data_IF_097003806235
#
_entry.id   IF_097003806235
#
_cell.length_a   1.000
_cell.length_b   1.000
_cell.length_c   1.000
_cell.angle_alpha   90.00
_cell.angle_beta   90.00
_cell.angle_gamma   90.00
#
_symmetry.space_group_name_H-M   'P 1'
#
loop_
_entity.id
_entity.type
_entity.pdbx_description
1 polymer ?
#
# COMPACT_ATOMS: atom_id res chain seq x y z
N UNK A 1 -15.51 2.53 -12.08
CA UNK A 1 -13.54 2.91 -12.28
C UNK A 1 -13.38 2.72 -13.64
N UNK A 2 -12.69 4.13 -13.79
CA UNK A 2 -12.53 4.18 -15.64
C UNK A 2 -11.38 3.27 -16.14
N UNK A 3 -11.96 2.71 -17.51
CA UNK A 3 -10.91 1.39 -17.62
C UNK A 3 -9.79 2.14 -18.89
N UNK A 4 -8.81 1.72 -19.52
CA UNK A 4 -7.57 0.90 -18.55
C UNK A 4 -7.40 1.91 -16.95
N UNK A 5 -6.95 0.95 -15.93
CA UNK A 5 -6.14 1.22 -15.38
C UNK A 5 -5.22 2.32 -15.33
N UNK A 6 -5.27 3.97 -15.06
CA UNK A 6 -4.05 4.58 -15.49
C UNK A 6 -3.12 4.51 -14.98
N UNK A 7 -1.83 4.74 -15.35
CA UNK A 7 -0.20 4.35 -14.91
C UNK A 7 0.18 5.04 -13.53
N UNK A 8 -0.63 6.17 -12.98
CA UNK A 8 -0.45 6.69 -11.83
C UNK A 8 -1.48 5.97 -10.89
N UNK A 9 -2.45 5.60 -11.11
CA UNK A 9 -3.14 4.69 -9.64
C UNK A 9 -1.88 3.46 -9.39
N UNK A 10 -1.31 3.08 -8.61
CA UNK A 10 -0.66 1.99 -8.61
C UNK A 10 -1.66 0.33 -7.95
N UNK A 11 -2.58 1.17 -7.55
CA UNK A 11 -3.37 -0.02 -6.67
C UNK A 11 -5.26 0.01 -6.62
N UNK A 12 -5.83 -0.36 -6.84
CA UNK A 12 -7.15 0.55 -6.57
C UNK A 12 -7.99 -1.07 -6.55
N UNK A 13 -9.05 -0.69 -5.52
CA UNK A 13 -10.23 -1.76 -5.51
C UNK A 13 -11.50 -1.46 -4.62
N UNK A 14 -12.80 -1.82 -4.88
CA UNK A 14 -13.91 -1.04 -4.23
C UNK A 14 -14.60 -2.07 -3.48
N UNK A 15 -13.96 -2.27 -2.07
CA UNK A 15 -14.48 -2.86 -0.95
C UNK A 15 -14.42 -2.23 0.23
N UNK A 16 -15.30 -2.19 0.77
CA UNK A 16 -15.03 -1.52 2.28
C UNK A 16 -14.03 -2.25 3.42
N UNK A 17 -13.46 -1.20 4.03
CA UNK A 17 -12.29 -1.87 4.65
C UNK A 17 -11.42 -0.99 6.27
N UNK A 18 -10.48 -0.82 6.62
CA UNK A 18 -9.77 0.07 7.31
C UNK A 18 -7.95 -0.49 6.87
N UNK A 19 -7.32 0.50 7.59
CA UNK A 19 -5.58 0.78 7.01
C UNK A 19 -5.00 0.70 8.38
N UNK A 20 -3.74 -0.11 8.42
CA UNK A 20 -2.89 0.07 9.34
C UNK A 20 -1.90 1.03 8.85
N UNK A 21 -1.08 1.78 9.58
CA UNK A 21 0.13 2.33 9.18
C UNK A 21 1.09 2.13 10.49
N UNK A 22 2.18 1.66 10.34
CA UNK A 22 2.86 0.49 11.20
C UNK A 22 4.08 1.53 11.38
N UNK A 23 4.51 2.41 11.97
CA UNK A 23 5.54 3.09 11.75
C UNK A 23 6.57 2.15 12.72
N UNK A 24 7.83 2.14 12.22
CA UNK A 24 8.98 1.27 12.66
C UNK A 24 10.33 2.16 13.40
N UNK A 25 10.33 2.62 12.37
CA UNK A 25 11.53 3.75 12.57
C UNK A 25 11.85 5.09 11.86
N UNK A 26 13.02 6.39 11.99
CA UNK A 26 12.84 7.35 11.22
C UNK A 26 12.93 6.49 9.87
N UNK A 27 13.27 5.58 9.24
CA UNK A 27 12.92 5.19 7.93
C UNK A 27 11.74 4.66 7.38
N UNK A 28 11.49 3.77 8.10
CA UNK A 28 10.70 2.70 7.57
C UNK A 28 9.13 2.45 8.04
N UNK A 29 8.08 2.60 7.34
CA UNK A 29 6.93 2.51 7.92
C UNK A 29 6.24 1.57 6.81
N UNK A 30 5.16 0.58 7.73
CA UNK A 30 4.58 -0.56 7.05
C UNK A 30 2.97 -0.02 6.88
N UNK A 31 2.75 -0.55 5.83
CA UNK A 31 1.39 0.23 5.56
C UNK A 31 0.55 -1.31 4.82
N UNK A 32 -0.83 -1.56 5.98
CA UNK A 32 -1.40 -2.56 5.51
C UNK A 32 -3.05 -2.23 5.50
N UNK A 33 -3.72 -2.50 4.21
CA UNK A 33 -5.19 -2.40 4.13
C UNK A 33 -6.10 -3.34 4.12
N UNK A 34 -6.87 -3.91 5.32
CA UNK A 34 -7.52 -4.65 5.50
C UNK A 34 -9.20 -4.46 5.00
N UNK A 35 -9.73 -5.69 4.04
CA UNK A 35 -11.20 -5.35 3.63
C UNK A 35 -11.90 -6.04 4.61
N UNK A 36 -13.23 -5.91 4.69
CA UNK A 36 -13.95 -6.09 5.56
C UNK A 36 -14.47 -7.90 5.08
N UNK A 37 -14.74 -8.24 3.99
CA UNK A 37 -14.99 -9.53 3.61
C UNK A 37 -13.78 -10.53 4.05
N UNK A 38 -12.62 -10.16 4.80
CA UNK A 38 -11.37 -11.17 4.89
C UNK A 38 -11.25 -11.47 5.96
N UNK A 39 -10.86 -12.45 6.27
CA UNK A 39 -10.24 -12.47 8.12
C UNK A 39 -9.35 -11.25 8.16
N UNK A 40 -8.86 -11.17 9.76
CA UNK A 40 -8.37 -10.19 10.58
C UNK A 40 -7.05 -10.07 10.15
N UNK A 41 -6.24 -11.23 9.82
CA UNK A 41 -4.90 -10.97 9.47
C UNK A 41 -4.59 -10.63 7.58
N UNK A 42 -5.59 -10.92 7.60
CA UNK A 42 -5.07 -10.76 5.71
C UNK A 42 -5.45 -9.29 5.70
N UNK A 43 -3.96 -8.88 4.56
CA UNK A 43 -3.72 -7.76 3.77
C UNK A 43 -4.14 -7.87 2.46
N UNK A 44 -5.42 -7.07 1.68
CA UNK A 44 -5.47 -7.26 0.63
C UNK A 44 -4.58 -6.56 0.29
N UNK A 45 -4.04 -4.91 0.23
CA UNK A 45 -2.84 -4.47 -0.54
C UNK A 45 -1.83 -3.96 0.94
N UNK A 46 -0.49 -4.51 0.57
CA UNK A 46 0.47 -4.00 1.32
C UNK A 46 2.00 -2.56 0.74
N UNK A 47 2.48 -2.10 1.36
CA UNK A 47 3.50 -1.56 1.02
C UNK A 47 4.64 -0.72 2.14
N UNK A 48 5.48 -1.19 1.64
CA UNK A 48 6.83 -0.18 2.67
C UNK A 48 7.33 0.84 2.13
N UNK A 49 6.92 2.17 3.07
CA UNK A 49 6.90 3.35 2.60
C UNK A 49 8.57 3.46 3.69
N UNK A 50 9.08 4.35 2.45
CA UNK A 50 10.63 4.58 2.49
C UNK A 50 10.62 6.28 3.03
N UNK A 51 11.39 6.57 4.57
CA UNK A 51 10.62 7.94 4.56
C UNK A 51 11.72 9.13 3.85
N UNK A 52 11.12 10.00 3.31
CA UNK A 52 11.74 11.02 2.03
C UNK A 52 12.94 11.45 2.54
N UNK A 53 13.04 11.81 3.77
CA UNK A 53 14.19 12.60 4.81
C UNK A 53 15.51 11.71 4.94
N UNK A 54 15.05 10.48 5.63
CA UNK A 54 16.05 9.76 6.22
C UNK A 54 16.20 8.44 5.27
N UNK A 55 15.82 8.69 4.19
CA UNK A 55 15.43 7.00 3.61
C UNK A 55 14.80 7.33 2.43
N UNK A 56 15.24 8.32 1.21
CA UNK A 56 14.81 8.79 0.13
C UNK A 56 14.68 7.75 -0.98
N UNK A 57 14.75 6.47 -1.09
CA UNK A 57 15.06 5.79 -2.03
C UNK A 57 13.78 5.29 -2.96
N UNK A 58 13.25 4.81 -4.36
CA UNK A 58 12.22 4.35 -4.56
C UNK A 58 11.39 3.47 -4.15
N UNK A 59 10.14 3.41 -3.41
CA UNK A 59 9.73 2.51 -2.89
C UNK A 59 8.27 2.03 -3.83
N UNK A 60 8.46 2.35 -5.29
CA UNK A 60 6.95 2.08 -6.45
C UNK A 60 7.10 0.63 -6.51
N UNK A 61 5.89 0.40 -6.20
CA UNK A 61 5.83 -1.13 -6.64
C UNK A 61 6.36 -1.41 -7.96
N UNK A 62 6.95 -2.53 -8.22
CA UNK A 62 7.23 -2.92 -9.54
C UNK A 62 7.07 -3.97 -10.18
N UNK A 63 5.84 -3.17 -11.24
CA UNK A 63 5.13 -3.73 -12.45
C UNK A 63 6.26 -4.82 -13.03
N UNK A 64 5.73 -5.81 -12.74
CA UNK A 64 5.67 -6.90 -13.25
C UNK A 64 4.96 -7.33 -14.73
N UNK A 65 5.35 -7.00 -15.86
CA UNK A 65 4.69 -6.88 -17.09
C UNK A 65 4.08 -8.45 -17.29
#
# INVERSE_FOLDING_TARGET
MTEPQPKYSAFREASFGHTILLIKNRTHTHYGWHRNQDSYTVEADTMWFYNRFWHPINDSPSFHS
#
